data_IF_953247002167
#
_entry.id   IF_953247002167
#
_cell.length_a   1.000
_cell.length_b   1.000
_cell.length_c   1.000
_cell.angle_alpha   90.00
_cell.angle_beta   90.00
_cell.angle_gamma   90.00
#
_symmetry.space_group_name_H-M   'P 1'
#
loop_
_entity.id
_entity.type
_entity.pdbx_description
1 polymer ?
#
# COMPACT_ATOMS: atom_id res chain seq x y z
N UNK A 1 -0.28 -28.00 6.67
CA UNK A 1 -0.74 -27.26 5.07
C UNK A 1 -1.81 -27.44 4.99
N UNK A 2 -2.41 -26.61 5.46
CA UNK A 2 -3.56 -26.66 5.21
C UNK A 2 -3.80 -25.43 3.54
N UNK A 3 -3.97 -25.57 2.76
CA UNK A 3 -4.03 -24.84 1.87
C UNK A 3 -5.65 -24.06 2.00
N UNK A 4 -5.51 -23.03 1.88
CA UNK A 4 -7.11 -21.93 1.96
C UNK A 4 -7.95 -22.26 0.65
N UNK A 5 -8.22 -22.89 0.37
CA UNK A 5 -9.32 -23.69 -0.89
C UNK A 5 -10.18 -22.36 -0.73
N UNK A 6 -10.49 -21.46 -1.96
CA UNK A 6 -11.21 -20.36 -2.18
C UNK A 6 -12.81 -20.55 -1.89
N UNK A 7 -13.72 -20.54 -1.31
CA UNK A 7 -15.12 -21.20 -0.63
C UNK A 7 -15.21 -21.27 -2.27
N UNK A 8 -16.19 -22.23 -2.60
CA UNK A 8 -17.38 -22.87 -3.52
C UNK A 8 -18.03 -21.53 -4.11
N UNK A 9 -17.85 -20.55 -4.72
CA UNK A 9 -18.62 -19.66 -5.30
C UNK A 9 -19.60 -20.37 -6.02
N UNK A 10 -21.27 -19.82 -6.23
CA UNK A 10 -21.91 -20.58 -6.95
C UNK A 10 -21.51 -19.11 -8.36
N UNK A 11 -21.99 -20.15 -9.71
CA UNK A 11 -21.70 -19.82 -11.03
C UNK A 11 -22.38 -18.76 -11.47
N UNK A 12 -21.94 -17.37 -11.47
CA UNK A 12 -22.04 -16.10 -11.76
C UNK A 12 -21.16 -14.89 -10.79
N UNK A 13 -20.70 -14.91 -9.49
CA UNK A 13 -20.62 -14.52 -8.52
C UNK A 13 -19.00 -13.52 -9.33
N UNK A 14 -18.59 -12.59 -8.73
CA UNK A 14 -17.41 -11.55 -9.57
C UNK A 14 -16.75 -12.00 -8.32
N UNK A 15 -15.38 -12.63 -9.14
CA UNK A 15 -14.34 -12.87 -7.95
C UNK A 15 -13.80 -10.97 -8.08
N UNK A 16 -13.68 -10.45 -6.89
CA UNK A 16 -13.52 -9.88 -6.54
C UNK A 16 -11.83 -9.49 -5.06
N UNK A 17 -11.23 -8.38 -5.55
CA UNK A 17 -9.83 -8.27 -4.63
C UNK A 17 -10.71 -6.96 -3.45
N UNK A 18 -9.86 -6.73 -2.81
CA UNK A 18 -9.65 -5.31 -2.52
C UNK A 18 -8.81 -4.97 -1.81
N UNK A 19 -8.34 -3.58 -1.90
CA UNK A 19 -6.89 -2.96 -2.17
C UNK A 19 -6.70 -1.87 -1.38
N UNK A 20 -5.38 -1.77 -1.03
CA UNK A 20 -5.01 -0.80 0.15
C UNK A 20 -4.09 0.35 -0.39
N UNK A 21 -4.56 1.67 -0.80
CA UNK A 21 -3.66 2.51 -0.70
C UNK A 21 -2.46 2.66 0.04
N UNK A 22 -1.39 2.90 -0.86
CA UNK A 22 0.15 3.74 -0.12
C UNK A 22 0.13 4.78 0.03
N UNK A 23 1.47 5.17 0.52
CA UNK A 23 1.73 6.74 0.56
C UNK A 23 1.58 7.82 -0.55
N UNK A 24 1.52 8.80 -0.90
CA UNK A 24 0.99 9.80 -1.98
C UNK A 24 -0.72 9.46 -1.66
N UNK A 25 -1.51 9.08 -1.13
CA UNK A 25 -2.60 9.22 -1.42
C UNK A 25 -3.61 9.84 -0.38
N UNK A 26 -2.71 10.58 0.83
CA UNK A 26 -3.37 11.23 1.78
C UNK A 26 -3.61 13.11 1.39
N UNK A 27 -4.25 13.36 1.85
CA UNK A 27 -5.20 14.36 2.05
C UNK A 27 -5.46 15.06 3.00
N UNK A 28 -5.56 16.31 3.47
CA UNK A 28 -6.34 17.23 5.19
C UNK A 28 -7.75 16.53 4.71
N UNK A 29 -8.59 16.08 5.79
CA UNK A 29 -9.73 15.40 5.67
C UNK A 29 -10.49 14.23 5.55
N UNK A 30 -9.43 13.33 4.90
CA UNK A 30 -9.62 12.09 4.77
C UNK A 30 -10.08 11.32 5.73
N UNK A 31 -10.92 10.72 5.40
CA UNK A 31 -11.96 9.66 6.25
C UNK A 31 -12.73 10.31 7.31
N UNK A 32 -12.76 11.99 7.60
CA UNK A 32 -12.96 12.54 8.11
C UNK A 32 -14.88 12.34 7.83
N UNK A 33 -15.85 12.38 7.01
CA UNK A 33 -16.58 12.16 6.53
C UNK A 33 -16.81 10.60 7.11
N UNK A 34 -16.14 9.61 6.57
CA UNK A 34 -16.59 8.39 7.35
C UNK A 34 -17.03 8.50 8.47
N UNK A 35 -16.37 8.90 9.62
CA UNK A 35 -15.84 8.93 10.68
C UNK A 35 -17.65 9.63 11.09
N UNK A 36 -18.01 11.00 10.89
CA UNK A 36 -19.20 11.38 11.07
C UNK A 36 -20.44 10.53 10.73
N UNK A 37 -20.57 9.68 9.82
CA UNK A 37 -21.13 9.00 8.82
C UNK A 37 -21.58 8.40 9.86
N UNK A 38 -20.53 7.38 10.38
CA UNK A 38 -20.47 5.67 10.52
C UNK A 38 -20.07 5.70 12.30
N UNK A 39 -20.08 5.65 13.19
CA UNK A 39 -19.68 5.63 14.57
C UNK A 39 -18.49 4.43 14.47
N UNK A 40 -18.61 3.48 13.57
CA UNK A 40 -17.64 2.09 13.56
C UNK A 40 -16.43 2.83 12.91
N UNK A 41 -16.42 3.37 11.75
CA UNK A 41 -15.43 4.12 11.32
C UNK A 41 -14.66 4.92 12.34
N UNK A 42 -15.29 6.02 13.21
CA UNK A 42 -14.98 7.02 13.84
C UNK A 42 -13.97 5.72 14.81
N UNK A 43 -14.50 5.09 15.79
CA UNK A 43 -13.82 3.98 16.49
C UNK A 43 -12.76 3.88 15.70
N UNK A 44 -12.41 3.43 14.58
CA UNK A 44 -10.78 3.49 14.39
C UNK A 44 -10.02 4.65 14.44
N UNK A 45 -10.70 5.65 14.20
CA UNK A 45 -9.57 6.88 14.53
C UNK A 45 -8.72 6.99 15.81
N UNK A 46 -10.35 6.87 17.01
CA UNK A 46 -10.59 6.68 18.49
C UNK A 46 -9.45 5.84 18.49
N UNK A 47 -9.58 4.49 18.27
CA UNK A 47 -8.66 3.43 18.77
C UNK A 47 -6.66 3.40 18.50
N UNK A 48 -6.72 4.11 17.10
CA UNK A 48 -5.20 4.60 16.32
C UNK A 48 -4.58 5.57 17.21
N UNK A 49 -5.62 6.62 17.50
CA UNK A 49 -4.97 7.90 18.51
C UNK A 49 -4.59 7.30 19.61
N UNK A 50 -5.32 6.40 20.12
CA UNK A 50 -5.37 5.66 21.69
C UNK A 50 -4.02 4.78 21.21
N UNK A 51 -4.13 4.01 20.75
CA UNK A 51 -2.87 3.48 20.21
C UNK A 51 -1.50 4.14 20.07
N UNK A 52 -1.74 4.87 19.72
CA UNK A 52 -0.17 5.97 19.68
C UNK A 52 -0.04 6.52 20.71
N UNK A 53 -0.71 7.19 21.41
CA UNK A 53 -1.05 8.08 22.81
C UNK A 53 -0.99 9.64 22.31
N UNK A 54 -1.06 9.95 21.03
CA UNK A 54 -1.75 11.15 20.08
C UNK A 54 -2.79 11.14 19.66
N UNK A 55 -3.18 12.97 19.36
CA UNK A 55 -4.19 12.62 18.21
C UNK A 55 -3.63 13.03 16.87
N UNK A 56 -3.78 11.90 15.82
CA UNK A 56 -3.26 11.47 14.80
C UNK A 56 -4.55 11.80 13.81
N UNK A 57 -5.86 11.46 14.20
CA UNK A 57 -6.93 12.13 14.09
C UNK A 57 -6.99 13.76 13.80
N UNK A 58 -6.78 14.30 15.14
CA UNK A 58 -7.19 15.69 14.15
C UNK A 58 -5.63 16.33 13.40
N UNK A 59 -4.45 15.54 13.31
CA UNK A 59 -3.48 16.03 12.09
C UNK A 59 -4.18 16.09 10.70
N UNK A 60 -4.96 14.36 10.96
CA UNK A 60 -5.74 14.13 9.25
C UNK A 60 -6.59 14.77 8.97
N UNK A 61 -7.37 15.20 9.74
CA UNK A 61 -8.51 15.99 9.71
C UNK A 61 -8.69 17.79 9.24
N UNK A 62 -7.46 18.24 10.43
CA UNK A 62 -7.34 19.79 10.24
C UNK A 62 -5.87 20.06 10.68
N UNK A 63 -4.78 19.71 10.44
CA UNK A 63 -3.32 19.55 10.31
C UNK A 63 -3.08 20.40 9.24
N UNK A 64 -1.42 20.32 9.21
CA UNK A 64 -0.88 20.61 8.30
C UNK A 64 -0.67 19.44 7.44
N UNK A 65 -0.76 19.83 6.09
CA UNK A 65 -0.11 18.79 4.78
C UNK A 65 1.09 18.10 4.90
N UNK A 66 2.00 19.12 4.79
CA UNK A 66 3.56 18.94 5.49
C UNK A 66 3.54 17.82 6.70
N UNK A 67 3.08 18.06 7.63
CA UNK A 67 3.09 17.52 8.37
C UNK A 67 2.45 15.78 8.43
N UNK A 68 1.28 16.09 7.99
CA UNK A 68 0.88 14.76 7.27
C UNK A 68 1.74 14.04 6.56
N UNK A 69 2.49 14.49 5.32
CA UNK A 69 2.89 13.75 4.05
C UNK A 69 4.34 13.25 4.85
N UNK A 70 4.74 13.48 6.04
CA UNK A 70 6.05 12.90 6.91
C UNK A 70 5.28 11.32 6.91
N UNK A 71 6.66 10.50 6.33
CA UNK A 71 6.51 8.99 6.07
C UNK A 71 5.66 8.50 7.48
N UNK A 72 6.28 9.15 9.11
CA UNK A 72 5.71 8.89 10.61
C UNK A 72 4.35 8.79 10.08
N UNK A 73 3.86 9.88 9.83
CA UNK A 73 2.00 10.13 10.22
C UNK A 73 1.63 9.53 8.93
N UNK A 74 1.87 9.72 7.74
CA UNK A 74 1.13 9.12 6.31
C UNK A 74 0.87 7.81 6.77
N UNK A 75 1.81 6.83 7.01
CA UNK A 75 1.69 5.41 7.19
C UNK A 75 0.63 5.14 8.06
N UNK A 76 0.64 5.82 9.27
CA UNK A 76 -0.55 5.26 10.30
C UNK A 76 -1.96 5.97 9.78
N UNK A 77 -1.68 7.28 9.53
CA UNK A 77 -3.09 7.81 9.01
C UNK A 77 -3.66 7.09 7.87
N UNK A 78 -3.33 6.96 6.74
CA UNK A 78 -3.81 5.90 5.79
C UNK A 78 -4.21 4.71 5.70
N UNK A 79 -3.67 3.96 6.37
CA UNK A 79 -4.15 3.09 7.54
C UNK A 79 -5.20 3.23 8.15
N UNK A 80 -5.64 4.04 9.06
CA UNK A 80 -6.66 4.41 9.75
C UNK A 80 -7.72 4.60 8.75
N UNK A 81 -8.09 5.73 7.26
CA UNK A 81 -8.49 5.61 6.76
C UNK A 81 -9.38 4.75 5.89
N UNK A 82 -8.52 3.62 5.64
CA UNK A 82 -8.53 2.36 5.09
C UNK A 82 -9.55 1.36 5.73
N UNK A 83 -9.16 1.54 6.86
CA UNK A 83 -10.18 0.67 7.96
C UNK A 83 -11.17 1.05 8.52
N UNK A 84 -11.07 2.39 8.42
CA UNK A 84 -12.40 3.21 9.02
C UNK A 84 -13.47 3.22 7.59
N UNK A 85 -13.01 3.06 6.29
CA UNK A 85 -13.90 2.74 5.44
C UNK A 85 -14.62 0.85 5.16
N UNK A 86 -13.37 0.09 5.62
CA UNK A 86 -14.01 -1.02 5.80
C UNK A 86 -14.72 -1.56 6.67
N UNK A 87 -14.85 -0.91 7.97
CA UNK A 87 -16.11 -0.57 9.18
C UNK A 87 -17.26 -0.14 8.72
N UNK A 88 -17.03 0.65 7.95
CA UNK A 88 -18.65 1.51 7.04
C UNK A 88 -18.89 0.68 6.43
N UNK A 89 -18.15 0.20 5.28
CA UNK A 89 -18.64 -1.14 4.61
C UNK A 89 -19.54 -2.27 5.52
N UNK A 90 -18.61 -2.78 6.67
CA UNK A 90 -19.15 -3.99 7.40
C UNK A 90 -20.58 -3.26 7.80
N UNK A 91 -20.51 -2.05 8.49
CA UNK A 91 -22.04 -1.68 8.91
C UNK A 91 -22.98 -1.79 7.95
N UNK A 92 -22.94 -1.42 7.07
CA UNK A 92 -23.63 -1.80 5.64
C UNK A 92 -23.75 -2.90 5.51
N UNK A 93 -23.46 -4.09 5.68
CA UNK A 93 -23.09 -5.62 5.44
C UNK A 93 -22.38 -6.02 4.24
N UNK A 94 -21.19 -5.27 4.26
CA UNK A 94 -20.34 -5.62 3.56
C UNK A 94 -18.56 -6.29 3.86
N UNK A 95 -18.59 -7.58 4.31
CA UNK A 95 -17.60 -7.80 4.58
C UNK A 95 -16.06 -8.30 4.12
N UNK A 96 -15.09 -8.16 4.55
CA UNK A 96 -14.13 -8.51 3.82
C UNK A 96 -13.70 -9.82 3.34
N UNK A 97 -14.70 -10.37 3.53
CA UNK A 97 -14.90 -11.98 3.63
C UNK A 97 -15.23 -11.82 1.88
N UNK A 98 -16.41 -10.79 1.32
CA UNK A 98 -16.39 -10.06 0.06
C UNK A 98 -15.36 -10.63 -1.01
N UNK A 99 -14.19 -10.33 -0.65
CA UNK A 99 -13.06 -10.44 -1.61
C UNK A 99 -12.73 -11.78 -1.60
N UNK A 100 -11.88 -12.08 -2.50
CA UNK A 100 -11.49 -13.21 -2.58
C UNK A 100 -10.02 -13.36 -2.23
N UNK A 101 -9.02 -11.83 -2.21
CA UNK A 101 -7.91 -11.72 -2.10
C UNK A 101 -8.36 -10.16 -1.30
N UNK A 102 -6.92 -9.76 -0.59
CA UNK A 102 -6.54 -9.07 0.00
C UNK A 102 -5.07 -7.97 -0.94
N UNK A 103 -4.49 -6.88 -1.28
CA UNK A 103 -3.30 -6.59 -1.21
C UNK A 103 -3.25 -4.96 -0.80
N UNK A 104 -2.13 -4.80 -0.90
CA UNK A 104 -2.12 -3.31 -0.07
C UNK A 104 -0.68 -2.93 -0.86
N UNK A 105 -0.55 -1.38 -1.31
CA UNK A 105 0.70 -0.82 -1.48
C UNK A 105 1.31 -0.56 -0.94
N UNK A 106 3.14 -1.11 -0.41
CA UNK A 106 3.71 -0.51 0.81
C UNK A 106 2.75 -0.71 1.95
N UNK A 107 2.55 0.42 2.80
CA UNK A 107 2.33 0.43 4.11
C UNK A 107 0.76 -0.27 3.93
N UNK A 108 0.09 -0.14 2.70
CA UNK A 108 -1.03 -0.89 2.05
C UNK A 108 -1.43 -1.90 2.55
N UNK A 109 -0.17 -3.00 2.26
CA UNK A 109 -0.19 -3.96 2.88
C UNK A 109 -0.37 -4.82 4.15
N UNK A 110 0.05 -3.47 5.22
CA UNK A 110 -0.48 -3.55 6.55
C UNK A 110 -2.02 -3.41 6.69
N UNK A 111 -2.64 -2.02 6.16
CA UNK A 111 -4.09 -1.81 5.94
C UNK A 111 -4.41 -3.58 5.35
N UNK A 112 -4.61 -4.37 4.56
CA UNK A 112 -4.73 -5.50 3.96
C UNK A 112 -4.82 -6.71 5.76
N UNK A 113 -3.03 -6.66 5.86
CA UNK A 113 -3.16 -7.34 7.06
C UNK A 113 -4.49 -7.05 8.29
N UNK A 114 -4.44 -5.81 8.73
CA UNK A 114 -5.46 -5.78 9.52
C UNK A 114 -6.96 -5.78 9.17
N UNK A 115 -7.40 -5.26 8.08
CA UNK A 115 -8.52 -5.48 7.36
C UNK A 115 -8.69 -7.38 7.25
N UNK A 116 -8.14 -8.16 7.54
CA UNK A 116 -8.50 -9.82 7.25
C UNK A 116 -8.28 -10.20 8.77
N UNK A 117 -7.71 -9.29 9.45
CA UNK A 117 -8.05 -9.65 10.91
C UNK A 117 -6.51 -10.39 10.97
N UNK A 118 -5.26 -10.82 10.42
CA UNK A 118 -4.19 -10.87 11.09
C UNK A 118 -3.40 -10.45 11.76
N UNK A 119 -3.73 -8.90 12.02
CA UNK A 119 -3.25 -8.12 13.16
C UNK A 119 -4.21 -7.16 13.59
N UNK A 120 -4.13 -6.51 14.65
CA UNK A 120 -4.96 -6.19 15.46
C UNK A 120 -4.82 -4.48 14.83
N UNK A 121 -5.90 -3.25 14.83
CA UNK A 121 -5.62 -1.69 14.53
C UNK A 121 -4.70 -1.39 15.30
N UNK A 122 -4.45 -1.98 16.63
CA UNK A 122 -3.90 -0.85 17.36
C UNK A 122 -2.30 -1.32 17.22
N UNK A 123 -2.06 -3.02 17.19
CA UNK A 123 -0.45 -3.00 16.62
C UNK A 123 -0.07 -2.76 15.33
N UNK A 124 -1.32 -2.93 14.24
CA UNK A 124 -1.09 -1.94 12.77
C UNK A 124 -0.62 -0.77 13.12
N UNK A 125 -1.13 0.06 14.15
CA UNK A 125 -0.87 1.67 14.06
C UNK A 125 0.62 1.62 14.99
N UNK A 126 0.97 0.69 15.86
CA UNK A 126 2.22 1.03 16.29
C UNK A 126 3.29 0.66 15.34
N UNK A 127 3.41 -0.71 14.75
CA UNK A 127 3.90 -0.98 13.78
C UNK A 127 4.50 -0.32 12.14
N UNK A 128 3.28 0.61 12.27
CA UNK A 128 3.58 1.84 11.17
C UNK A 128 3.64 2.70 11.40
N UNK A 129 3.88 3.60 12.47
CA UNK A 129 4.55 4.40 13.30
C UNK A 129 5.71 4.27 13.15
N UNK A 130 6.65 3.06 13.66
CA UNK A 130 7.67 2.20 13.80
C UNK A 130 8.02 2.41 12.75
N UNK A 131 7.84 1.75 11.63
CA UNK A 131 8.33 1.73 10.17
C UNK A 131 8.07 3.03 9.71
N UNK A 132 7.32 3.87 9.82
CA UNK A 132 8.10 4.76 9.07
C UNK A 132 9.38 6.54 9.64
N UNK A 133 8.83 6.07 11.11
CA UNK A 133 10.31 6.27 11.65
C UNK A 133 11.23 6.17 11.92
N UNK A 134 11.79 4.62 11.62
CA UNK A 134 13.04 3.94 11.24
C UNK A 134 13.11 4.00 9.66
N UNK A 135 12.62 4.12 8.59
CA UNK A 135 12.52 4.19 7.04
C UNK A 135 12.98 6.03 6.72
N UNK A 136 12.27 6.90 8.14
CA UNK A 136 12.80 8.17 7.77
C UNK A 136 14.32 8.52 8.24
N UNK A 137 14.66 7.32 9.06
CA UNK A 137 15.84 7.93 9.86
C UNK A 137 17.04 6.81 9.43
N UNK A 138 16.84 6.20 8.69
CA UNK A 138 17.63 4.82 7.82
C UNK A 138 18.44 5.80 6.83
N UNK A 139 18.36 6.65 6.64
CA UNK A 139 20.04 7.57 5.95
C UNK A 139 19.48 8.87 6.20
N UNK A 140 20.63 10.09 6.20
CA UNK A 140 20.20 11.31 6.91
C UNK A 140 19.73 12.07 5.66
N UNK A 141 18.67 12.76 5.87
CA UNK A 141 17.74 13.75 4.73
C UNK A 141 19.01 14.21 4.29
N UNK A 142 18.77 14.15 2.97
CA UNK A 142 19.66 15.00 1.75
C UNK A 142 20.29 13.53 0.67
N UNK A 143 20.74 12.83 1.72
CA UNK A 143 21.46 12.13 0.87
C UNK A 143 20.67 10.46 0.14
N UNK A 144 19.49 10.40 0.23
CA UNK A 144 18.36 9.88 -0.43
C UNK A 144 17.58 10.68 -1.06
N UNK A 145 17.03 9.80 -2.73
CA UNK A 145 16.05 9.92 -3.37
C UNK A 145 15.45 9.53 -3.98
N UNK A 146 13.85 9.38 -4.51
CA UNK A 146 13.20 8.44 -5.48
C UNK A 146 12.97 9.46 -6.80
N UNK A 147 12.48 8.53 -7.57
CA UNK A 147 12.61 9.23 -8.65
C UNK A 147 11.40 8.66 -9.96
N UNK A 148 10.14 8.97 -10.45
CA UNK A 148 9.38 8.29 -11.38
C UNK A 148 9.87 8.16 -12.77
N UNK A 149 10.11 7.13 -13.08
CA UNK A 149 10.20 7.29 -14.81
C UNK A 149 8.91 6.78 -15.12
N UNK A 150 8.07 7.52 -16.06
CA UNK A 150 7.37 7.28 -17.41
C UNK A 150 7.07 7.40 -18.58
N UNK A 151 6.53 6.10 -19.01
CA UNK A 151 7.05 6.01 -19.99
C UNK A 151 7.74 4.42 -20.83
N UNK A 152 8.38 4.24 -19.38
CA UNK A 152 9.13 2.52 -19.09
C UNK A 152 8.79 1.81 -18.50
N UNK A 153 9.18 0.36 -19.16
CA UNK A 153 8.58 -0.74 -18.57
C UNK A 153 9.56 -0.83 -17.54
N UNK A 154 9.30 -2.13 -16.59
CA UNK A 154 10.63 -1.96 -15.21
C UNK A 154 11.59 -3.20 -15.71
N UNK A 155 12.27 -3.27 -16.75
CA UNK A 155 13.17 -3.84 -17.43
C UNK A 155 14.15 -3.08 -17.95
N UNK A 156 13.73 -1.74 -18.57
CA UNK A 156 14.26 -0.47 -19.12
C UNK A 156 14.39 0.12 -17.74
N UNK A 157 14.06 0.19 -16.73
CA UNK A 157 13.82 1.11 -15.34
C UNK A 157 15.45 0.61 -14.48
N UNK A 158 15.08 -0.71 -14.81
CA UNK A 158 16.15 -1.64 -13.90
C UNK A 158 17.47 -1.74 -14.94
N UNK A 159 17.44 -1.29 -15.96
CA UNK A 159 18.46 -0.83 -16.87
C UNK A 159 19.26 0.36 -16.50
N UNK A 160 18.21 1.49 -16.55
CA UNK A 160 18.68 2.75 -16.74
C UNK A 160 19.28 2.78 -14.83
N UNK A 161 18.60 2.32 -13.48
CA UNK A 161 19.00 2.21 -12.47
C UNK A 161 20.38 1.26 -12.18
N UNK A 162 20.53 0.40 -12.89
CA UNK A 162 21.87 -0.16 -13.11
C UNK A 162 22.81 0.93 -13.45
N UNK A 163 22.43 1.46 -14.64
CA UNK A 163 23.65 2.44 -15.56
C UNK A 163 24.16 3.71 -14.70
N UNK A 164 23.19 4.14 -13.82
CA UNK A 164 22.94 5.43 -13.28
C UNK A 164 24.17 5.42 -11.56
N UNK A 165 24.05 3.82 -11.31
CA UNK A 165 24.62 3.14 -9.97
C UNK A 165 26.16 4.03 -9.76
N UNK A 166 26.75 3.61 -10.34
CA UNK A 166 28.28 3.79 -10.61
C UNK A 166 28.62 3.99 -9.22
N UNK A 167 28.57 2.66 -8.40
CA UNK A 167 29.25 2.15 -7.31
C UNK A 167 28.62 2.91 -6.19
N UNK A 168 27.42 3.74 -6.40
CA UNK A 168 26.33 4.22 -5.34
C UNK A 168 24.94 3.01 -4.91
N UNK A 169 23.80 3.02 -4.80
CA UNK A 169 22.82 2.77 -4.73
C UNK A 169 21.66 2.98 -5.56
N UNK A 170 21.12 2.45 -6.72
CA UNK A 170 20.26 2.74 -7.81
C UNK A 170 19.29 1.58 -7.89
N UNK A 171 17.95 1.64 -7.75
CA UNK A 171 17.25 0.06 -7.74
C UNK A 171 15.98 0.56 -8.02
N UNK A 172 15.56 -0.14 -8.75
CA UNK A 172 13.70 -0.36 -9.25
C UNK A 172 13.12 -0.75 -8.05
N UNK A 173 12.17 0.37 -7.42
CA UNK A 173 11.37 0.31 -5.93
C UNK A 173 10.10 -0.34 -6.19
N UNK A 174 9.65 0.52 -7.15
CA UNK A 174 8.29 -0.13 -6.97
C UNK A 174 7.95 0.42 -8.53
N UNK A 175 7.18 -1.54 -9.28
CA UNK A 175 6.68 -1.74 -10.58
C UNK A 175 5.43 -1.36 -10.31
N UNK A 176 4.52 -0.44 -10.75
CA UNK A 176 3.35 0.10 -10.51
C UNK A 176 2.95 -0.05 -11.60
N UNK A 177 3.13 0.10 -12.88
CA UNK A 177 1.76 -0.40 -14.01
C UNK A 177 3.13 -0.57 -15.20
N UNK A 178 2.74 -1.10 -16.37
CA UNK A 178 3.62 -1.32 -17.71
C UNK A 178 4.05 0.12 -18.17
N UNK A 179 3.77 1.03 -17.61
CA UNK A 179 4.30 2.73 -18.21
C UNK A 179 5.10 3.14 -16.86
N UNK A 180 5.00 2.70 -15.86
CA UNK A 180 5.29 3.81 -14.58
C UNK A 180 6.30 2.48 -13.74
N UNK A 181 7.44 3.24 -13.42
CA UNK A 181 8.19 2.79 -12.37
C UNK A 181 8.82 3.31 -11.72
N UNK A 182 9.19 2.99 -10.31
CA UNK A 182 9.58 4.28 -9.17
C UNK A 182 11.16 3.74 -9.50
N UNK A 183 12.44 4.53 -9.43
CA UNK A 183 13.88 4.08 -9.23
C UNK A 183 14.17 4.69 -7.69
N UNK A 184 15.03 4.25 -6.40
CA UNK A 184 15.19 4.71 -5.38
C UNK A 184 16.43 4.45 -5.34
N UNK A 185 17.22 4.94 -4.34
CA UNK A 185 18.97 5.59 -4.12
C UNK A 185 19.03 6.15 -3.10
N UNK A 186 20.53 6.44 -3.52
CA UNK A 186 21.60 7.60 -3.09
C UNK A 186 20.48 8.51 -4.23
N UNK A 187 20.91 10.29 -3.44
CA UNK A 187 20.31 10.62 -4.44
C UNK A 187 20.95 11.01 -5.76
N UNK A 188 22.53 11.52 -5.60
CA UNK A 188 23.31 11.49 -6.99
C UNK A 188 22.75 10.79 -7.83
N UNK A 189 23.01 9.49 -7.34
CA UNK A 189 22.54 8.08 -8.53
C UNK A 189 21.50 8.26 -9.05
N UNK A 190 20.38 8.62 -8.60
CA UNK A 190 18.46 8.87 -8.45
C UNK A 190 18.47 9.92 -9.59
N UNK A 191 19.35 10.92 -9.09
CA UNK A 191 19.59 12.16 -10.38
C UNK A 191 20.15 12.05 -11.94
N UNK A 192 21.13 11.58 -11.87
CA UNK A 192 21.71 10.46 -12.94
C UNK A 192 20.42 10.05 -13.28
N UNK A 193 19.95 8.94 -12.80
CA UNK A 193 18.78 8.22 -13.40
C UNK A 193 17.74 8.88 -14.18
N UNK A 194 17.69 9.95 -13.81
CA UNK A 194 16.64 11.13 -14.60
C UNK A 194 16.77 11.13 -15.42
N UNK A 195 17.99 11.50 -16.00
CA UNK A 195 18.95 12.26 -17.34
C UNK A 195 18.86 10.66 -17.97
N UNK A 196 19.45 9.45 -17.57
CA UNK A 196 19.54 8.79 -18.18
C UNK A 196 18.38 8.23 -18.98
N UNK A 197 17.16 8.31 -18.47
CA UNK A 197 15.57 8.05 -18.71
C UNK A 197 14.98 9.08 -19.43
N UNK A 198 15.42 9.68 -19.60
CA UNK A 198 15.27 10.83 -20.79
C UNK A 198 15.92 10.78 -21.57
N UNK A 199 17.37 10.41 -21.69
CA UNK A 199 17.81 10.53 -22.95
C UNK A 199 17.63 8.97 -23.63
N UNK A 200 16.65 7.62 -22.71
CA UNK A 200 16.43 6.64 -23.15
C UNK A 200 15.15 6.57 -23.54
N UNK A 201 14.34 7.82 -23.60
CA UNK A 201 12.63 7.96 -24.30
C UNK A 201 11.93 7.81 -23.62
N UNK A 202 11.90 8.24 -21.96
CA UNK A 202 10.77 8.20 -21.07
C UNK A 202 10.42 9.00 -21.00
N UNK A 203 8.94 9.38 -21.09
CA UNK A 203 7.71 10.35 -21.85
C UNK A 203 8.34 11.55 -20.59
N UNK A 204 8.58 10.74 -19.35
CA UNK A 204 8.49 11.69 -18.43
C UNK A 204 9.58 11.42 -17.11
N UNK A 205 10.66 11.56 -16.68
CA UNK A 205 11.57 11.14 -15.11
C UNK A 205 11.49 12.56 -14.47
N UNK A 206 10.96 12.50 -13.18
CA UNK A 206 11.35 13.12 -12.25
C UNK A 206 11.33 12.79 -10.94
N UNK A 207 12.37 13.63 -10.01
CA UNK A 207 12.18 13.63 -8.51
C UNK A 207 10.96 13.28 -7.83
N UNK A 208 10.82 12.26 -7.08
CA UNK A 208 9.75 12.55 -5.78
C UNK A 208 9.73 13.50 -4.99
N UNK A 209 8.37 14.02 -4.50
CA UNK A 209 9.14 14.95 -3.10
C UNK A 209 8.38 13.89 -1.68
N UNK A 210 9.64 13.03 -1.57
CA UNK A 210 10.20 12.22 -0.55
C UNK A 210 11.84 12.58 -0.05
N UNK A 211 11.97 12.24 1.23
CA UNK A 211 12.88 12.45 1.78
C UNK A 211 13.96 11.50 2.34
N UNK A 212 13.54 10.22 1.67
CA UNK A 212 14.09 9.19 2.22
C UNK A 212 13.94 8.01 0.84
N UNK A 213 15.19 7.09 0.44
CA UNK A 213 15.32 5.90 -0.24
C UNK A 213 14.54 4.98 -0.18
N UNK A 214 13.33 4.55 -0.08
CA UNK A 214 12.27 3.89 0.13
C UNK A 214 12.72 2.37 -0.87
N UNK A 215 12.20 1.29 -0.39
CA UNK A 215 12.32 0.26 -0.90
C UNK A 215 13.99 -0.11 -2.17
N UNK A 216 14.84 0.17 -1.44
CA UNK A 216 16.45 0.45 -1.55
C UNK A 216 16.91 -0.66 -0.69
N UNK A 217 18.13 -1.04 -0.90
CA UNK A 217 19.21 -1.76 -0.01
C UNK A 217 19.54 -0.76 1.14
N UNK A 218 19.28 0.98 0.52
CA UNK A 218 19.72 1.45 1.94
C UNK A 218 18.34 1.77 3.66
N UNK A 219 17.46 0.84 2.75
CA UNK A 219 16.59 0.75 3.78
C UNK A 219 16.58 -0.39 4.75
N UNK A 220 18.04 -0.90 4.73
CA UNK A 220 18.28 -2.21 5.58
C UNK A 220 18.28 -2.19 7.22
N UNK A 221 19.16 -0.39 7.89
CA UNK A 221 18.66 -0.19 9.53
C UNK A 221 16.95 -0.66 9.75
N UNK A 222 16.12 0.20 8.98
CA UNK A 222 14.46 -0.19 8.94
C UNK A 222 14.06 -1.03 8.63
N UNK A 223 14.76 -2.13 7.72
CA UNK A 223 14.20 -3.40 7.84
C UNK A 223 15.26 -3.97 9.06
N UNK A 224 15.38 -4.22 10.09
CA UNK A 224 16.38 -4.62 10.80
C UNK A 224 15.64 -4.24 12.08
N UNK A 225 15.36 -2.94 12.42
CA UNK A 225 14.30 -2.48 13.45
C UNK A 225 12.78 -3.08 12.90
N UNK A 226 11.95 -3.13 12.32
CA UNK A 226 10.96 -3.91 11.73
C UNK A 226 11.50 -5.41 12.01
N UNK A 227 12.14 -6.05 11.96
CA UNK A 227 12.58 -7.50 12.26
C UNK A 227 11.82 -7.46 13.90
N UNK A 228 12.83 -6.70 14.83
CA UNK A 228 12.30 -6.69 16.09
C UNK A 228 11.39 -6.25 16.10
N UNK A 229 10.44 -5.50 16.07
CA UNK A 229 9.07 -4.56 15.79
C UNK A 229 8.16 -5.82 15.76
N UNK A 230 8.72 -7.12 14.65
CA UNK A 230 7.61 -7.65 14.41
C UNK A 230 7.27 -8.96 15.49
N UNK A 231 9.13 -9.71 16.27
CA UNK A 231 8.95 -10.30 16.35
C UNK A 231 7.88 -10.47 17.85
N UNK A 232 7.46 -9.78 18.74
CA UNK A 232 6.20 -10.13 19.69
C UNK A 232 4.78 -10.02 19.17
N UNK A 233 4.54 -9.66 18.32
CA UNK A 233 3.47 -8.76 18.09
C UNK A 233 2.47 -10.39 17.06
N UNK A 234 0.97 -10.76 18.17
CA UNK A 234 0.55 -11.25 17.33
C UNK A 234 0.05 -11.41 16.11
N UNK A 235 0.10 -12.42 15.49
CA UNK A 235 -0.43 -12.71 14.11
C UNK A 235 -1.22 -14.16 14.21
N UNK A 236 -2.51 -13.74 13.49
CA UNK A 236 -3.48 -15.06 13.11
C UNK A 236 -3.27 -14.92 11.61
N UNK A 237 -4.11 -16.03 11.35
CA UNK A 237 -3.80 -16.48 10.13
C UNK A 237 -5.28 -15.28 9.42
N UNK A 238 -4.64 -14.85 8.20
CA UNK A 238 -5.66 -13.48 7.55
C UNK A 238 -6.86 -14.25 7.00
N UNK A 239 -8.48 -14.04 7.46
CA UNK A 239 -9.61 -14.41 6.80
C UNK A 239 -9.34 -14.46 5.22
N UNK A 240 -9.09 -13.72 4.39
CA UNK A 240 -8.79 -13.74 3.11
C UNK A 240 -7.15 -13.82 3.09
N UNK A 241 -6.55 -14.22 1.82
CA UNK A 241 -5.22 -14.49 1.15
C UNK A 241 -4.95 -12.78 1.19
N UNK A 242 -3.73 -12.94 1.63
CA UNK A 242 -2.83 -11.60 0.75
C UNK A 242 -1.92 -11.52 -0.07
N UNK A 243 -1.83 -11.15 -0.95
CA UNK A 243 -0.68 -10.68 -2.10
C UNK A 243 0.38 -10.21 -1.36
N UNK A 244 1.58 -10.60 -1.25
CA UNK A 244 2.43 -9.80 -0.51
C UNK A 244 3.28 -9.55 -1.69
N UNK A 245 3.82 -7.75 -1.69
CA UNK A 245 4.21 -7.00 -2.15
C UNK A 245 5.63 -7.12 -3.09
N UNK A 246 6.47 -8.71 -2.11
CA UNK A 246 7.89 -9.09 -2.87
C UNK A 246 7.65 -10.45 -3.65
N UNK A 247 6.39 -10.90 -3.31
CA UNK A 247 5.91 -12.20 -3.95
C UNK A 247 5.00 -12.14 -5.40
N UNK A 248 4.36 -11.56 -5.28
CA UNK A 248 3.68 -10.51 -6.17
C UNK A 248 2.25 -11.99 -6.27
N UNK A 249 2.04 -12.92 -5.08
CA UNK A 249 1.46 -14.01 -5.49
C UNK A 249 0.63 -13.99 -3.36
N UNK A 250 -0.61 -15.05 -3.95
CA UNK A 250 -0.61 -14.84 -2.66
C UNK A 250 0.27 -16.08 -1.29
N UNK A 251 0.16 -15.75 0.32
CA UNK A 251 1.07 -16.13 0.88
C UNK A 251 0.67 -16.87 1.77
N UNK A 252 1.26 -17.64 2.67
CA UNK A 252 1.23 -18.09 3.86
C UNK A 252 1.10 -17.33 4.97
N UNK A 253 0.13 -17.57 6.41
CA UNK A 253 0.73 -17.18 7.83
C UNK A 253 1.80 -17.10 8.29
N UNK A 254 2.67 -17.98 8.09
CA UNK A 254 3.62 -18.25 8.77
C UNK A 254 4.82 -17.51 7.72
N UNK A 255 4.61 -17.10 6.25
CA UNK A 255 5.07 -16.19 5.91
C UNK A 255 5.30 -14.59 6.29
N UNK A 256 4.15 -14.29 6.50
CA UNK A 256 3.51 -12.76 6.56
C UNK A 256 4.93 -11.58 7.28
N UNK A 257 5.21 -12.40 8.52
CA UNK A 257 6.17 -11.40 9.47
C UNK A 257 7.95 -11.29 8.44
N UNK A 258 8.44 -12.31 7.49
CA UNK A 258 9.72 -12.19 6.84
C UNK A 258 9.49 -11.47 5.83
N UNK A 259 8.11 -11.56 4.86
CA UNK A 259 8.28 -10.93 3.80
C UNK A 259 8.12 -9.47 4.02
N UNK A 260 6.91 -8.93 5.01
CA UNK A 260 7.28 -7.53 5.57
C UNK A 260 8.21 -6.72 6.04
N UNK A 261 9.24 -7.91 6.38
CA UNK A 261 10.80 -7.23 6.56
C UNK A 261 11.54 -6.79 5.43
N UNK A 262 11.52 -8.02 4.56
CA UNK A 262 11.96 -7.92 2.86
C UNK A 262 11.62 -6.91 2.47
N UNK A 263 10.04 -6.60 2.40
CA UNK A 263 9.20 -5.46 2.20
C UNK A 263 9.93 -4.42 1.86
N UNK A 264 10.30 -4.23 3.07
CA UNK A 264 11.05 -2.75 3.77
C UNK A 264 12.25 -2.56 2.69
N UNK A 265 13.04 -3.23 2.02
CA UNK A 265 14.00 -3.14 1.23
C UNK A 265 14.04 -3.81 -0.21
N UNK A 266 12.78 -4.18 -0.28
CA UNK A 266 12.59 -4.73 -1.52
C UNK A 266 11.44 -4.10 -2.70
N UNK A 267 11.49 -4.61 -3.68
CA UNK A 267 10.55 -3.62 -4.51
C UNK A 267 9.07 -4.09 -4.74
N UNK A 268 8.32 -3.36 -4.53
CA UNK A 268 6.68 -3.01 -4.57
C UNK A 268 6.53 -3.95 -5.76
N UNK A 269 6.05 -5.13 -6.14
CA UNK A 269 5.93 -5.42 -7.72
C UNK A 269 4.32 -5.55 -7.99
N UNK A 270 3.92 -4.19 -7.89
CA UNK A 270 2.22 -4.08 -7.62
C UNK A 270 1.71 -4.76 -9.34
N UNK A 271 2.60 -4.69 -10.19
CA UNK A 271 1.87 -4.50 -11.65
C UNK A 271 1.67 -6.11 -11.63
N UNK A 272 2.81 -6.82 -11.32
CA UNK A 272 2.57 -8.41 -11.21
C UNK A 272 1.50 -9.01 -10.31
N UNK A 273 1.33 -8.02 -9.23
CA UNK A 273 0.80 -8.58 -8.09
C UNK A 273 -0.92 -8.48 -9.10
N UNK A 274 -1.40 -7.69 -10.08
CA UNK A 274 -2.36 -7.14 -10.58
C UNK A 274 -2.57 -8.21 -11.71
N UNK A 275 -1.47 -8.22 -12.36
CA UNK A 275 -1.50 -9.26 -13.28
C UNK A 275 -2.10 -11.00 -12.69
N UNK A 276 -1.29 -11.28 -11.06
CA UNK A 276 -1.53 -12.53 -11.08
C UNK A 276 -3.38 -12.59 -10.66
N UNK A 277 -3.81 -11.56 -10.16
CA UNK A 277 -4.82 -11.11 -9.80
C UNK A 277 -5.55 -11.65 -10.61
N UNK A 278 -5.34 -11.29 -11.75
CA UNK A 278 -6.26 -11.58 -13.53
C UNK A 278 -6.17 -12.69 -13.74
N UNK A 279 -5.20 -13.61 -13.38
CA UNK A 279 -4.55 -15.07 -13.81
C UNK A 279 -5.48 -16.06 -12.64
N UNK A 280 -5.70 -15.23 -11.62
CA UNK A 280 -6.42 -16.37 -10.51
C UNK A 280 -8.16 -15.64 -10.76
N UNK A 281 -8.36 -14.98 -11.58
CA UNK A 281 -9.67 -14.99 -12.36
C UNK A 281 -10.88 -13.34 -11.56
N UNK A 282 -9.98 -12.93 -10.97
CA UNK A 282 -10.31 -11.15 -10.15
C UNK A 282 -10.85 -10.78 -11.43
N UNK A 283 -12.30 -10.60 -11.10
CA UNK A 283 -12.92 -9.51 -12.55
C UNK A 283 -13.19 -7.74 -11.73
N UNK A 284 -13.02 -7.96 -10.75
CA UNK A 284 -13.50 -6.52 -9.85
C UNK A 284 -12.14 -6.46 -8.56
N UNK A 285 -11.99 -4.90 -8.83
CA UNK A 285 -10.94 -4.89 -7.43
C UNK A 285 -11.69 -3.33 -6.56
N UNK A 286 -11.56 -3.09 -5.68
CA UNK A 286 -12.51 -2.13 -4.70
C UNK A 286 -10.88 -1.67 -4.39
N UNK A 287 -10.65 -0.44 -4.11
CA UNK A 287 -9.99 0.65 -3.73
C UNK A 287 -10.02 0.72 -1.99
N UNK A 288 -9.95 -0.02 -1.06
CA UNK A 288 -10.90 0.78 0.33
C UNK A 288 -9.88 1.74 0.83
N UNK A 289 -10.06 2.97 1.14
CA UNK A 289 -9.59 4.02 1.76
C UNK A 289 -9.45 5.53 0.93
N UNK A 290 -8.27 6.33 0.98
CA UNK A 290 -8.10 7.14 0.17
C UNK A 290 -8.06 7.70 -1.25
N UNK A 291 -8.47 8.00 -1.77
CA UNK A 291 -8.18 8.74 -3.05
C UNK A 291 -8.19 7.59 -4.15
N UNK A 292 -7.90 7.00 -5.14
CA UNK A 292 -8.09 6.43 -5.99
C UNK A 292 -7.08 5.86 -7.05
N UNK A 293 -5.43 5.86 -7.04
CA UNK A 293 -4.22 5.61 -7.29
C UNK A 293 -4.17 4.60 -7.81
N UNK A 294 -4.47 3.52 -6.81
CA UNK A 294 -4.32 1.94 -7.08
C UNK A 294 -5.42 1.53 -8.41
N UNK A 295 -6.40 2.10 -8.50
CA UNK A 295 -7.68 1.71 -9.48
C UNK A 295 -7.11 2.33 -10.47
N UNK A 296 -6.09 3.47 -11.06
CA UNK A 296 -5.39 4.04 -12.48
C UNK A 296 -4.47 3.28 -12.41
N UNK A 297 -3.77 2.83 -11.17
CA UNK A 297 -2.48 1.80 -12.18
C UNK A 297 -3.23 0.55 -12.53
N UNK A 298 -4.25 -0.13 -12.19
CA UNK A 298 -4.90 -1.56 -12.39
C UNK A 298 -5.13 -1.48 -13.61
N UNK A 299 -5.79 -0.06 -14.36
CA UNK A 299 -7.00 -0.22 -15.71
C UNK A 299 -5.34 -0.02 -16.52
N UNK A 300 -4.66 0.50 -16.11
CA UNK A 300 -3.17 0.52 -17.28
C UNK A 300 -2.25 -0.96 -17.03
N UNK A 301 -2.55 -1.94 -16.35
CA UNK A 301 -2.02 -3.26 -16.03
C UNK A 301 -3.30 -4.09 -16.99
N UNK A 302 -4.37 -4.14 -16.80
CA UNK A 302 -5.25 -4.95 -17.10
C UNK A 302 -6.93 -4.13 -17.07
N UNK A 303 -6.99 -3.97 -18.43
CA UNK A 303 -8.15 -2.91 -18.59
C UNK A 303 -9.92 -3.91 -18.33
N UNK A 304 -9.46 -5.16 -18.62
CA UNK A 304 -10.89 -6.46 -17.88
C UNK A 304 -10.89 -6.26 -16.46
N UNK A 305 -10.07 -5.69 -15.92
CA UNK A 305 -10.52 -5.48 -14.22
C UNK A 305 -11.44 -4.52 -14.29
N UNK A 306 -12.50 -4.99 -13.61
CA UNK A 306 -13.22 -3.15 -13.01
C UNK A 306 -12.85 -2.84 -12.01
N UNK A 307 -12.84 -1.14 -11.35
CA UNK A 307 -12.18 -0.63 -9.98
C UNK A 307 -13.42 -0.31 -9.86
N UNK A 308 -13.42 -0.06 -8.34
CA UNK A 308 -14.20 0.78 -8.31
C UNK A 308 -13.31 1.44 -6.38
N UNK A 309 -13.22 2.50 -6.12
CA UNK A 309 -12.96 3.65 -5.23
C UNK A 309 -13.79 3.64 -3.85
N UNK A 310 -13.67 3.19 -2.89
CA UNK A 310 -14.10 2.85 -1.91
C UNK A 310 -13.95 4.15 -0.72
N UNK A 311 -13.91 5.60 -0.14
CA UNK A 311 -13.51 6.14 0.45
C UNK A 311 -14.37 7.40 1.39
N UNK A 312 -15.72 7.34 0.61
CA UNK A 312 -16.70 8.25 0.94
C UNK A 312 -17.93 7.59 1.35
N UNK A 313 -18.92 8.10 2.39
CA UNK A 313 -20.24 7.52 2.80
C UNK A 313 -21.17 7.28 1.25
N UNK A 314 -21.06 8.04 0.33
CA UNK A 314 -21.79 7.57 -1.21
C UNK A 314 -21.11 6.42 -1.54
N UNK A 315 -19.67 6.38 -1.34
CA UNK A 315 -19.11 4.79 -2.28
C UNK A 315 -19.62 4.06 -1.80
N UNK A 316 -19.45 4.00 0.22
CA UNK A 316 -19.58 3.11 0.85
C UNK A 316 -21.38 2.35 0.18
N UNK A 317 -22.45 3.49 0.26
CA UNK A 317 -23.70 2.88 -0.42
C UNK A 317 -23.80 2.16 -1.33
N UNK A 318 -22.97 3.19 -2.68
CA UNK A 318 -22.78 2.27 -4.03
C UNK A 318 -22.16 1.34 -3.97
N UNK A 319 -21.29 0.73 -3.35
CA UNK A 319 -20.28 -0.18 -2.95
C UNK A 319 -21.28 -1.77 -2.93
N UNK A 320 -22.00 -1.73 -1.51
CA UNK A 320 -23.02 -2.38 -1.24
C UNK A 320 -24.42 -2.78 -2.24
N UNK A 321 -24.48 -1.59 -2.48
CA UNK A 321 -25.66 -1.41 -3.93
C UNK A 321 -25.44 -2.65 -5.04
N UNK A 322 -23.78 -2.77 -5.17
CA UNK A 322 -23.40 -3.38 -6.15
C UNK A 322 -22.69 -4.61 -5.75
N UNK A 323 -22.65 -4.95 -4.57
CA UNK A 323 -22.90 -6.52 -4.53
C UNK A 323 -24.50 -7.25 -4.00
N UNK A 324 -25.21 -6.44 -3.81
CA UNK A 324 -26.27 -7.25 -4.09
C UNK A 324 -27.51 -7.31 -5.59
N UNK A 325 -26.38 -6.58 -6.66
CA UNK A 325 -27.09 -7.38 -7.70
C UNK A 325 -26.53 -7.88 -8.43
N UNK A 326 -25.41 -8.86 -7.97
CA UNK A 326 -24.30 -9.63 -8.82
C UNK A 326 -24.29 -10.56 -7.65
#
# INVERSE_FOLDING_TARGET
MVALTPKTRKAGDRMRAFVFPGQGAQTIGMGQALAEAYPAAKAVFDEVDDALGEKLSDLIWSGDIADLTLTRNAQPALMATSLAAMRALETEGASIEAASFVAGHSLGEYSALAASGAFSIADTSRLLRIRGEAMQAAVPVGIGAMAVLLGMDFEAAQAVAAEAAQGEVCQAANDNDPSQVVVSGHKAAVERAVEIAKANGAKRAMLLPVSAPFHSSLMGPAADVMAQALVDVPINAPTVPLIANVRAEAVTADEIKALLVEQVTGSVRWRESVMWMGAQGVTEVWEIGAGKALSGMIKRVDRSIATRAVGTPDDIVAAVAALNEG
#
